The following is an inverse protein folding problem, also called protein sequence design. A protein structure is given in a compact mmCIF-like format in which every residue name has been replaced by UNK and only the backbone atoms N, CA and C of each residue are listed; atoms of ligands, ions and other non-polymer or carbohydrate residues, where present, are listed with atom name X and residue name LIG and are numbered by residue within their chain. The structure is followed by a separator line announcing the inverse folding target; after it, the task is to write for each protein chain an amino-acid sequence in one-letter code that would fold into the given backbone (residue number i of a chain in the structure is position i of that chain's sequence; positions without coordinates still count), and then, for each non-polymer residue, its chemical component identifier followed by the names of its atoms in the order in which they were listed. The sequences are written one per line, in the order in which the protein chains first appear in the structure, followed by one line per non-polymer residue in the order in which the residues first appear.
data_IF_951770406049
#
_entry.id   IF_951770406049
#
_cell.length_a   1.000
_cell.length_b   1.000
_cell.length_c   1.000
_cell.angle_alpha   90.00
_cell.angle_beta   90.00
_cell.angle_gamma   90.00
#
_symmetry.space_group_name_H-M   'P 1'
#
loop_
_entity.id
_entity.type
_entity.pdbx_description
1 polymer ?
#
# COMPACT_ATOMS: atom_id res chain seq x y z
N UNK A 1 1.20 -8.06 0.61
CA UNK A 1 0.97 -7.06 3.14
C UNK A 1 0.52 -7.79 3.86
N UNK A 2 -0.05 -7.47 4.94
CA UNK A 2 -0.91 -7.96 5.89
C UNK A 2 -1.46 -7.20 5.76
N UNK A 3 -3.33 -7.33 5.14
CA UNK A 3 -4.46 -6.76 5.41
C UNK A 3 -5.65 -7.09 6.16
N UNK A 4 -6.05 -6.11 6.99
CA UNK A 4 -7.06 -6.12 7.62
C UNK A 4 -8.24 -5.06 7.13
N UNK A 5 -9.81 -5.76 6.88
CA UNK A 5 -11.05 -5.29 6.69
C UNK A 5 -11.71 -4.73 8.56
N UNK A 6 -11.69 -3.54 8.21
CA UNK A 6 -12.77 -2.46 9.03
C UNK A 6 -14.35 -2.83 8.81
N UNK A 7 -15.04 -3.31 9.80
CA UNK A 7 -16.62 -3.43 9.79
C UNK A 7 -17.15 -2.51 10.98
N UNK A 8 -18.24 -2.27 10.04
CA UNK A 8 -18.92 -1.34 11.15
C UNK A 8 -20.05 -2.42 11.23
N UNK A 9 -20.59 -2.53 12.61
CA UNK A 9 -22.05 -3.11 12.64
C UNK A 9 -22.98 -2.53 12.95
N UNK A 10 -24.46 -3.11 12.67
CA UNK A 10 -25.67 -2.12 13.25
C UNK A 10 -26.64 -3.13 13.35
N UNK A 11 -27.60 -3.12 13.61
CA UNK A 11 -28.67 -3.56 13.71
C UNK A 11 -29.29 -3.97 12.62
N UNK A 12 -29.17 -3.31 11.52
CA UNK A 12 -29.53 -4.31 9.83
C UNK A 12 -28.61 -4.95 9.40
N UNK A 13 -26.96 -4.85 9.55
CA UNK A 13 -26.11 -5.63 9.01
C UNK A 13 -24.74 -5.12 9.32
N UNK A 14 -23.98 -5.30 8.17
CA UNK A 14 -22.40 -4.87 8.43
C UNK A 14 -22.16 -4.47 6.94
N UNK A 15 -21.18 -3.18 7.40
CA UNK A 15 -20.41 -2.58 6.23
C UNK A 15 -19.00 -2.82 6.31
N UNK A 16 -18.14 -2.78 5.07
CA UNK A 16 -16.97 -2.27 5.28
C UNK A 16 -16.91 -0.90 5.28
N UNK A 17 -16.03 0.12 6.11
CA UNK A 17 -14.96 0.99 5.95
C UNK A 17 -14.35 1.04 5.83
N UNK A 18 -13.85 0.18 5.46
CA UNK A 18 -12.29 0.37 4.61
C UNK A 18 -11.30 -0.69 4.85
N UNK A 19 -10.15 -0.75 4.37
CA UNK A 19 -9.06 -1.65 4.97
C UNK A 19 -7.92 -0.86 5.08
N UNK A 20 -7.10 -1.66 6.04
CA UNK A 20 -6.01 -1.62 6.30
C UNK A 20 -5.15 -2.38 5.19
N UNK A 21 -4.07 -1.86 5.16
CA UNK A 21 -3.19 -3.04 3.68
C UNK A 21 -1.79 -2.51 4.10
N UNK A 22 -1.22 -3.38 5.02
CA UNK A 22 0.07 -3.16 5.56
C UNK A 22 0.49 -2.41 6.53
N UNK A 23 1.24 -1.48 6.35
CA UNK A 23 1.74 -0.39 7.67
C UNK A 23 1.79 0.75 7.32
N UNK A 24 1.60 1.48 7.98
CA UNK A 24 1.98 3.40 7.54
C UNK A 24 3.37 3.83 7.43
N UNK A 25 3.34 5.03 6.11
CA UNK A 25 4.41 4.92 5.45
C UNK A 25 5.78 5.40 6.90
N UNK A 26 6.89 4.93 6.93
CA UNK A 26 8.33 5.25 7.26
C UNK A 26 8.34 7.16 7.45
N UNK A 27 8.34 7.59 6.41
CA UNK A 27 8.94 8.89 6.06
C UNK A 27 8.84 9.29 4.36
N UNK A 28 9.08 10.15 4.11
CA UNK A 28 9.47 10.68 2.26
C UNK A 28 10.31 10.03 1.62
N UNK A 29 10.38 9.24 0.34
CA UNK A 29 11.69 8.72 -0.29
C UNK A 29 12.67 9.95 -0.79
N UNK A 30 13.70 9.49 -0.58
CA UNK A 30 15.38 10.51 -1.31
C UNK A 30 15.20 10.24 -2.25
N UNK A 31 16.08 10.55 -3.33
CA UNK A 31 16.54 11.09 -4.44
C UNK A 31 17.24 9.70 -4.66
N UNK A 32 18.11 8.82 -3.85
CA UNK A 32 18.65 7.86 -4.39
C UNK A 32 17.35 6.65 -3.95
N UNK A 33 16.54 6.71 -3.10
CA UNK A 33 15.41 5.47 -3.24
C UNK A 33 14.86 5.78 -4.45
N UNK A 34 14.58 6.98 -5.00
CA UNK A 34 13.75 7.39 -6.22
C UNK A 34 14.67 7.07 -7.20
N UNK A 35 15.40 7.53 -7.28
CA UNK A 35 16.57 6.05 -8.30
C UNK A 35 16.69 4.77 -8.28
N UNK A 36 16.48 4.23 -7.27
CA UNK A 36 16.52 3.16 -6.94
C UNK A 36 15.40 1.87 -7.78
N UNK A 37 14.03 2.98 -7.31
CA UNK A 37 12.41 2.31 -7.34
C UNK A 37 12.46 2.30 -9.11
N UNK A 38 12.88 3.59 -9.68
CA UNK A 38 12.96 3.58 -11.07
C UNK A 38 13.82 2.24 -11.83
N UNK A 39 14.70 2.11 -11.36
CA UNK A 39 15.81 1.34 -11.84
C UNK A 39 15.44 0.25 -11.86
N UNK A 40 14.56 -0.46 -10.34
CA UNK A 40 14.23 -1.71 -10.18
C UNK A 40 13.06 -2.04 -11.46
N UNK A 41 12.03 -1.18 -11.31
CA UNK A 41 11.17 -1.38 -12.84
C UNK A 41 11.55 -1.49 -14.08
N UNK A 42 12.87 -0.79 -14.26
CA UNK A 42 13.71 -1.55 -15.85
C UNK A 42 14.06 -2.43 -15.32
N UNK A 43 14.80 -3.01 -14.41
CA UNK A 43 15.04 -4.46 -14.33
C UNK A 43 14.56 -5.49 -14.13
N UNK A 44 12.73 -5.15 -13.62
CA UNK A 44 12.00 -6.42 -13.83
C UNK A 44 10.66 -6.12 -15.15
N UNK A 45 11.96 -5.55 -16.16
CA UNK A 45 10.94 -5.02 -17.22
C UNK A 45 9.55 -4.55 -17.88
N UNK A 46 9.33 -3.84 -16.22
CA UNK A 46 7.70 -2.99 -16.66
C UNK A 46 8.23 -1.93 -17.09
N UNK A 47 9.73 -1.37 -17.04
CA UNK A 47 9.89 0.48 -17.57
C UNK A 47 11.02 -0.20 -18.42
N UNK A 48 10.61 0.82 -19.88
CA UNK A 48 11.77 0.54 -21.08
C UNK A 48 12.89 1.62 -20.98
#
# INVERSE_FOLDING_TARGET
NKTEVVICETEKGRAILGVIDGSKSKGIESEEDIKFRKELLRKIGYKL
#
